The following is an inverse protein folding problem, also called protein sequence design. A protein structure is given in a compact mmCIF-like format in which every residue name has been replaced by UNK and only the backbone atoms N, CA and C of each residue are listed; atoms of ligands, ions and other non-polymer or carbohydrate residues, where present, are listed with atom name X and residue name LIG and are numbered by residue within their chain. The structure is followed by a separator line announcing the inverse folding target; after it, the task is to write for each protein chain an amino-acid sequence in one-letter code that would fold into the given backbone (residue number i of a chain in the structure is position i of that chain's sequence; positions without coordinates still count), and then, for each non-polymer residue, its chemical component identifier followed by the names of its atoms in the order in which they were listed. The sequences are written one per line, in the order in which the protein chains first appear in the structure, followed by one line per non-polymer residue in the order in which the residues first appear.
data_IF_669280784825
#
_entry.id   IF_669280784825
#
_cell.length_a   1.000
_cell.length_b   1.000
_cell.length_c   1.000
_cell.angle_alpha   90.00
_cell.angle_beta   90.00
_cell.angle_gamma   90.00
#
_symmetry.space_group_name_H-M   'P 1'
#
loop_
_entity.id
_entity.type
_entity.pdbx_description
1 polymer ?
#
# COMPACT_ATOMS: atom_id res chain seq x y z
N UNK A 1 13.92 -22.12 25.15
CA UNK A 1 13.78 -21.84 24.18
C UNK A 1 12.48 -20.27 23.82
N UNK A 2 12.99 -19.36 22.81
CA UNK A 2 11.91 -18.62 22.62
C UNK A 2 11.03 -18.62 22.20
N UNK A 3 9.82 -18.52 22.07
CA UNK A 3 8.44 -18.26 21.23
C UNK A 3 8.48 -17.45 20.33
N UNK A 4 8.21 -17.34 18.90
CA UNK A 4 7.77 -16.22 18.14
C UNK A 4 6.46 -15.06 19.10
N UNK A 5 7.08 -14.09 18.87
CA UNK A 5 5.74 -13.25 19.84
C UNK A 5 4.68 -13.21 18.64
N UNK A 6 3.12 -13.81 19.18
CA UNK A 6 2.49 -13.79 18.08
C UNK A 6 2.11 -12.89 17.48
N UNK A 7 2.28 -11.35 17.82
CA UNK A 7 1.84 -10.34 17.49
C UNK A 7 2.40 -9.76 16.49
N UNK A 8 3.58 -10.05 16.20
CA UNK A 8 5.30 -10.13 15.16
C UNK A 8 4.53 -10.27 13.42
N UNK A 9 4.11 -11.70 13.61
CA UNK A 9 3.61 -11.83 12.11
C UNK A 9 2.81 -10.83 11.15
N UNK A 10 1.88 -10.05 12.67
CA UNK A 10 0.83 -8.81 12.22
C UNK A 10 1.57 -7.71 11.69
N UNK A 11 2.60 -7.60 12.60
CA UNK A 11 3.35 -6.34 12.56
C UNK A 11 4.04 -6.20 10.85
N UNK A 12 4.41 -7.03 11.13
CA UNK A 12 5.73 -7.55 9.87
C UNK A 12 4.75 -7.66 8.23
N UNK A 13 3.79 -8.04 8.40
CA UNK A 13 2.46 -7.86 7.17
C UNK A 13 2.96 -6.21 6.49
N UNK A 14 2.08 -5.31 7.50
CA UNK A 14 2.09 -4.38 7.48
C UNK A 14 3.55 -3.46 6.65
N UNK A 15 4.49 -3.83 7.84
CA UNK A 15 5.49 -3.34 7.52
C UNK A 15 5.83 -3.55 6.24
N UNK A 16 5.90 -5.19 6.06
CA UNK A 16 6.48 -5.68 4.83
C UNK A 16 5.83 -5.01 3.62
N UNK A 17 4.38 -5.40 3.51
CA UNK A 17 4.00 -4.06 2.41
C UNK A 17 4.31 -2.88 2.46
N UNK A 18 4.65 -2.27 3.12
CA UNK A 18 5.31 -0.65 2.68
C UNK A 18 6.64 -1.04 2.51
N UNK A 19 7.58 -1.66 2.66
CA UNK A 19 8.39 -2.08 2.52
C UNK A 19 8.71 -2.49 1.09
N UNK A 20 7.81 -3.10 0.42
CA UNK A 20 8.03 -4.14 -0.95
C UNK A 20 7.81 -2.93 -1.64
N UNK A 21 6.27 -2.27 -1.07
CA UNK A 21 5.93 -1.04 -1.98
C UNK A 21 7.19 -0.26 -2.12
N UNK A 22 7.51 0.21 -1.36
CA UNK A 22 9.07 1.22 -1.28
C UNK A 22 9.81 0.75 -2.04
N UNK A 23 10.42 -0.48 -2.12
CA UNK A 23 11.70 -0.84 -2.68
C UNK A 23 11.25 -1.22 -4.32
N UNK A 24 9.56 -0.97 -4.28
CA UNK A 24 9.49 -1.23 -6.04
C UNK A 24 9.42 0.26 -6.73
N UNK A 25 9.13 1.04 -5.80
CA UNK A 25 9.26 2.60 -6.66
C UNK A 25 10.88 2.83 -6.85
N UNK A 26 11.47 2.28 -5.42
CA UNK A 26 13.05 2.57 -5.68
C UNK A 26 13.67 2.45 -7.16
N UNK A 27 12.91 1.06 -7.46
CA UNK A 27 13.75 0.08 -8.75
C UNK A 27 13.41 1.30 -10.03
N UNK A 28 12.20 2.02 -10.08
CA UNK A 28 12.04 2.64 -11.25
C UNK A 28 12.09 1.77 -12.60
N UNK A 29 11.57 0.65 -12.13
CA UNK A 29 11.11 -0.01 -13.50
C UNK A 29 10.74 -1.06 -12.96
N UNK A 30 10.18 -2.24 -14.00
CA UNK A 30 9.96 -3.74 -13.67
C UNK A 30 10.59 -4.14 -13.13
N UNK A 31 10.55 -5.54 -12.05
CA UNK A 31 11.52 -6.09 -11.49
C UNK A 31 11.07 -7.29 -11.21
N UNK A 32 11.77 -8.38 -10.84
CA UNK A 32 11.24 -10.15 -9.95
C UNK A 32 11.01 -9.75 -8.81
N UNK A 33 10.07 -10.70 -8.33
CA UNK A 33 10.14 -10.63 -6.65
C UNK A 33 11.69 -11.23 -6.22
N UNK A 34 12.60 -12.16 -6.84
CA UNK A 34 13.82 -12.27 -6.80
C UNK A 34 14.64 -11.12 -6.24
N UNK A 35 14.47 -10.11 -7.12
CA UNK A 35 14.80 -8.65 -7.12
C UNK A 35 14.42 -7.49 -5.77
N UNK A 36 13.37 -7.87 -5.56
CA UNK A 36 12.45 -7.58 -4.23
C UNK A 36 13.10 -7.84 -3.07
N UNK A 37 13.24 -9.32 -3.17
CA UNK A 37 13.62 -10.03 -1.88
C UNK A 37 15.17 -9.95 -1.38
N UNK A 38 16.25 -9.54 -2.62
CA UNK A 38 17.41 -9.35 -2.31
C UNK A 38 17.60 -8.17 -2.11
N UNK A 39 16.55 -7.01 -1.97
CA UNK A 39 16.76 -5.31 -1.86
C UNK A 39 16.22 -5.33 -0.23
N UNK A 40 15.47 -6.34 0.27
CA UNK A 40 14.43 -6.04 1.36
C UNK A 40 15.66 -6.33 2.85
N UNK A 41 15.98 -7.66 2.45
CA UNK A 41 16.44 -8.55 3.42
C UNK A 41 16.93 -10.23 3.18
N UNK A 42 18.12 -10.18 3.50
CA UNK A 42 18.86 -11.67 3.27
C UNK A 42 17.99 -12.68 3.91
N UNK A 43 16.88 -12.71 5.15
CA UNK A 43 16.52 -13.52 5.63
C UNK A 43 15.03 -13.96 5.60
N UNK A 44 14.91 -12.74 4.59
CA UNK A 44 13.13 -12.95 4.03
C UNK A 44 12.98 -14.00 3.42
N UNK A 45 11.93 -14.82 3.69
CA UNK A 45 11.36 -15.97 2.38
C UNK A 45 11.12 -15.55 0.93
N UNK A 46 11.80 -16.36 0.19
CA UNK A 46 10.93 -15.69 -1.59
C UNK A 46 9.15 -16.12 -1.47
N UNK A 47 8.76 -17.04 -0.38
CA UNK A 47 7.51 -16.96 -0.39
C UNK A 47 6.88 -16.55 -0.16
N UNK A 48 7.26 -15.72 1.10
CA UNK A 48 6.81 -14.11 1.82
C UNK A 48 6.82 -13.31 1.61
N UNK A 49 7.67 -12.50 0.54
CA UNK A 49 7.58 -11.78 -0.45
C UNK A 49 6.48 -11.92 -1.69
N UNK A 50 6.29 -13.37 -2.38
CA UNK A 50 5.14 -13.54 -2.80
C UNK A 50 4.03 -13.39 -2.71
N UNK A 51 3.86 -13.77 -1.48
CA UNK A 51 2.64 -13.48 -0.85
C UNK A 51 2.25 -12.04 -0.46
N UNK A 52 3.01 -11.07 -0.03
CA UNK A 52 2.85 -9.67 -0.08
C UNK A 52 2.58 -8.74 -1.17
N UNK A 53 3.43 -9.47 -2.36
CA UNK A 53 3.10 -9.05 -3.50
C UNK A 53 1.86 -9.58 -4.63
N UNK A 54 1.17 -10.77 -3.49
CA UNK A 54 -0.26 -11.00 -4.30
C UNK A 54 -1.04 -10.25 -3.35
N UNK A 55 -1.09 -9.72 -1.94
CA UNK A 55 -1.73 -9.01 -1.68
C UNK A 55 -1.74 -7.88 -2.00
N UNK A 56 -0.64 -7.26 -2.39
CA UNK A 56 -0.76 -5.91 -2.97
C UNK A 56 -1.30 -5.97 -4.20
N UNK A 57 -1.22 -6.67 -4.96
CA UNK A 57 -2.05 -7.06 -6.45
C UNK A 57 -3.18 -6.73 -6.19
N UNK A 58 -3.67 -8.04 -5.21
CA UNK A 58 -5.74 -7.68 -4.62
C UNK A 58 -5.89 -6.14 -4.36
N UNK A 59 -4.71 -5.36 -3.55
CA UNK A 59 -5.85 -4.58 -3.31
C UNK A 59 -5.25 -3.58 -4.50
N UNK A 60 -4.81 -3.80 -5.74
CA UNK A 60 -4.54 -3.01 -7.21
C UNK A 60 -3.19 -1.90 -6.81
N UNK A 61 -2.48 -2.03 -5.75
CA UNK A 61 -1.42 -1.25 -5.18
C UNK A 61 -0.27 -1.60 -6.30
N UNK A 62 -0.36 -2.91 -6.63
CA UNK A 62 0.90 -2.86 -8.00
C UNK A 62 -0.12 -3.57 -9.25
N UNK A 63 1.11 -3.56 -10.30
CA UNK A 63 0.86 -4.58 -10.93
C UNK A 63 1.31 -5.41 -11.68
N UNK A 64 1.40 -6.79 -12.29
CA UNK A 64 2.67 -7.35 -12.60
C UNK A 64 2.38 -7.45 -14.06
N UNK A 65 3.38 -8.35 -14.54
CA UNK A 65 3.12 -8.70 -16.04
C UNK A 65 3.94 -9.77 -16.46
N UNK A 66 4.09 -10.63 -17.48
CA UNK A 66 4.72 -11.74 -17.84
C UNK A 66 5.64 -11.28 -18.52
N UNK A 67 7.40 -11.85 -18.13
CA UNK A 67 8.40 -11.73 -19.13
C UNK A 67 9.12 -12.84 -18.96
N UNK A 68 9.29 -13.76 -20.01
CA UNK A 68 9.78 -14.83 -19.78
C UNK A 68 8.98 -15.46 -19.16
N UNK A 69 9.45 -16.29 -17.92
CA UNK A 69 8.95 -17.14 -17.46
C UNK A 69 9.08 -16.73 -16.30
N UNK A 70 8.97 -15.64 -16.29
CA UNK A 70 9.15 -15.18 -14.11
C UNK A 70 7.88 -13.80 -14.86
N UNK A 71 7.12 -13.13 -13.57
CA UNK A 71 6.37 -11.82 -13.62
C UNK A 71 7.31 -11.11 -13.13
N UNK A 72 7.31 -9.82 -13.85
CA UNK A 72 8.31 -8.82 -13.17
C UNK A 72 6.36 -7.64 -12.31
N UNK A 73 7.19 -6.71 -11.53
CA UNK A 73 6.12 -6.15 -10.92
C UNK A 73 6.42 -4.49 -11.01
N UNK A 74 5.57 -3.79 -10.91
CA UNK A 74 5.30 -2.28 -10.98
C UNK A 74 4.56 -2.07 -9.98
N UNK A 75 4.84 -0.68 -9.11
CA UNK A 75 3.79 0.03 -8.40
C UNK A 75 2.85 0.62 -9.34
N UNK A 76 1.47 0.43 -8.75
CA UNK A 76 1.32 1.75 -9.18
C UNK A 76 0.06 2.70 -7.96
N UNK A 77 0.70 2.49 -6.98
CA UNK A 77 0.88 3.58 -5.83
C UNK A 77 2.10 3.09 -4.98
N UNK A 78 2.15 4.83 -4.12
CA UNK A 78 3.45 4.84 -3.79
C UNK A 78 3.23 4.42 -1.92
N UNK A 79 3.71 4.73 -1.02
CA UNK A 79 3.07 5.13 0.29
C UNK A 79 1.62 5.44 0.41
N UNK A 80 1.34 6.58 -0.04
CA UNK A 80 0.86 7.97 0.06
C UNK A 80 -0.56 7.15 -0.60
N UNK A 81 -0.24 6.47 -1.70
CA UNK A 81 -1.95 5.77 -2.24
C UNK A 81 -1.95 4.08 -1.59
N UNK A 82 -1.12 3.74 -1.07
CA UNK A 82 -1.12 2.42 -0.29
C UNK A 82 -2.44 2.69 1.13
N UNK A 83 -1.86 4.24 2.52
CA UNK A 83 -1.92 4.12 2.72
C UNK A 83 -4.09 4.90 2.45
N UNK A 84 -3.86 5.71 1.50
CA UNK A 84 -5.17 5.62 0.86
C UNK A 84 -6.49 4.75 0.64
N UNK A 85 -5.87 3.55 -0.42
CA UNK A 85 -6.54 2.34 -0.37
C UNK A 85 -6.87 1.88 1.09
N UNK A 86 -6.34 1.99 2.43
CA UNK A 86 -6.88 1.55 3.43
C UNK A 86 -7.92 2.27 4.02
N UNK A 87 -7.38 3.65 3.86
CA UNK A 87 -8.32 4.81 4.26
C UNK A 87 -9.86 4.26 3.55
N UNK A 88 -9.74 3.90 1.94
CA UNK A 88 -11.06 3.74 0.81
C UNK A 88 -11.70 2.60 2.12
N UNK A 89 -10.87 1.52 2.25
CA UNK A 89 -11.44 0.10 2.94
C UNK A 89 -12.25 0.21 3.80
N UNK A 90 -11.69 1.00 4.74
CA UNK A 90 -12.56 1.08 6.34
C UNK A 90 -14.05 2.13 5.79
N UNK A 91 -13.92 3.30 5.20
CA UNK A 91 -15.32 3.89 4.54
C UNK A 91 -15.59 3.05 4.00
N UNK A 92 -15.48 1.73 3.40
CA UNK A 92 -16.43 1.14 2.17
C UNK A 92 -17.18 0.10 3.19
N UNK A 93 -16.28 -0.06 4.47
CA UNK A 93 -17.10 -1.00 5.25
C UNK A 93 -18.09 -0.82 6.49
N UNK A 94 -18.59 0.53 6.17
CA UNK A 94 -19.27 1.38 7.14
C UNK A 94 -20.44 1.39 6.40
N UNK A 95 -21.94 1.45 6.22
CA UNK A 95 -22.76 1.48 5.98
C UNK A 95 -23.59 2.96 5.82
N UNK A 96 -23.13 3.86 7.03
CA UNK A 96 -23.43 5.12 7.25
C UNK A 96 -22.19 6.08 6.55
N UNK A 97 -21.81 5.74 5.12
CA UNK A 97 -20.87 6.85 4.78
C UNK A 97 -20.86 8.31 4.55
N UNK A 98 -21.76 8.61 4.44
CA UNK A 98 -21.87 10.26 4.94
C UNK A 98 -21.52 10.39 6.33
N UNK A 99 -22.29 9.69 7.37
CA UNK A 99 -21.95 10.11 8.77
C UNK A 99 -20.05 10.02 8.96
N UNK A 100 -19.39 9.18 8.39
CA UNK A 100 -18.38 8.92 8.40
C UNK A 100 -17.69 9.89 8.13
N UNK A 101 -18.00 10.56 6.97
CA UNK A 101 -17.19 11.28 6.61
C UNK A 101 -16.98 12.95 6.71
N UNK A 102 -18.40 12.93 7.33
CA UNK A 102 -18.91 14.14 8.31
C UNK A 102 -17.71 14.44 9.52
N UNK A 103 -17.77 13.49 10.09
CA UNK A 103 -17.38 13.31 11.66
C UNK A 103 -15.71 13.15 11.18
N UNK A 104 -15.13 12.86 10.04
CA UNK A 104 -13.87 12.65 9.62
C UNK A 104 -13.45 14.18 9.46
N UNK A 105 -13.91 15.03 8.85
CA UNK A 105 -14.03 16.40 8.46
C UNK A 105 -14.21 17.11 9.92
N UNK A 106 -15.01 16.79 10.71
CA UNK A 106 -15.32 17.84 11.56
C UNK A 106 -13.37 17.73 12.85
N UNK A 107 -13.26 16.48 12.50
CA UNK A 107 -11.75 16.33 13.65
C UNK A 107 -10.78 16.27 12.75
N UNK A 108 -10.68 16.88 12.12
CA UNK A 108 -9.73 17.62 10.75
C UNK A 108 -8.76 18.62 11.57
N UNK A 109 -7.41 18.50 11.35
CA UNK A 109 -6.33 19.63 11.86
C UNK A 109 -6.88 20.50 10.39
N UNK A 110 -6.67 21.91 11.08
CA UNK A 110 -6.77 22.79 10.37
C UNK A 110 -5.76 23.12 9.32
N UNK A 111 -4.43 22.65 9.41
CA UNK A 111 -3.73 22.15 8.08
C UNK A 111 -4.28 21.21 7.29
N UNK A 112 -4.81 19.98 7.60
CA UNK A 112 -5.54 19.24 6.70
C UNK A 112 -6.71 19.55 5.92
N UNK A 113 -7.42 20.13 6.53
CA UNK A 113 -8.48 20.92 6.24
C UNK A 113 -8.94 21.51 4.97
N UNK A 114 -7.63 22.38 5.01
CA UNK A 114 -7.01 23.22 4.07
C UNK A 114 -6.50 22.64 2.71
N UNK A 115 -5.35 21.58 3.10
CA UNK A 115 -4.97 20.84 1.70
C UNK A 115 -6.19 19.89 1.13
N UNK A 116 -7.12 19.62 2.11
CA UNK A 116 -8.34 19.02 1.16
C UNK A 116 -8.82 19.85 0.26
N UNK A 117 -9.18 20.98 1.01
CA UNK A 117 -9.90 22.14 0.18
C UNK A 117 -9.00 22.48 -1.38
N UNK A 118 -8.03 22.62 -1.53
CA UNK A 118 -7.16 22.83 -2.56
C UNK A 118 -7.17 21.62 -3.38
N UNK A 119 -7.37 20.07 -2.99
CA UNK A 119 -7.16 19.34 -3.72
C UNK A 119 -8.52 18.85 -4.50
N UNK A 120 -9.60 19.50 -3.66
CA UNK A 120 -10.73 18.95 -4.29
C UNK A 120 -10.81 20.07 -5.35
N UNK A 121 -10.60 21.50 -5.14
CA UNK A 121 -10.79 22.55 -6.35
C UNK A 121 -9.63 21.95 -7.18
N UNK A 122 -8.79 21.37 -7.12
CA UNK A 122 -8.00 21.06 -8.31
C UNK A 122 -8.34 20.03 -9.34
N UNK A 123 -9.07 19.09 -8.59
CA UNK A 123 -10.13 17.93 -8.96
C UNK A 123 -11.32 18.73 -9.81
N UNK A 124 -11.89 19.54 -9.80
CA UNK A 124 -13.07 20.05 -10.13
C UNK A 124 -12.68 21.18 -11.53
N UNK A 125 -11.24 21.64 -11.37
CA UNK A 125 -10.62 22.28 -12.09
C UNK A 125 -10.47 21.37 -13.83
N UNK A 126 -10.10 19.90 -12.99
CA UNK A 126 -9.31 19.11 -14.43
C UNK A 126 -10.77 18.98 -15.40
N UNK A 127 -12.12 19.12 -14.52
CA UNK A 127 -13.04 18.55 -15.65
C UNK A 127 -13.73 19.86 -16.28
#
# INVERSE_FOLDING_TARGET
MTHPDPRRPRRAQGALETQVLAALHEAGGPVTAGWVQNRLAADLAYTTVMTVLARLLAKHAVTRRREGRSFVWLPTADEAGLAALKMRKVLDGEQDRRAVLASFITALPEGDEQVLRELLDQATDED
#
